data_IF_755126096820
#
_entry.id   IF_755126096820
#
_cell.length_a   1.000
_cell.length_b   1.000
_cell.length_c   1.000
_cell.angle_alpha   90.00
_cell.angle_beta   90.00
_cell.angle_gamma   90.00
#
_symmetry.space_group_name_H-M   'P 1'
#
loop_
_entity.id
_entity.type
_entity.pdbx_description
1 polymer ?
#
# COMPACT_ATOMS: atom_id res chain seq x y z
N UNK A 1 1.97 -12.47 4.71
CA UNK A 1 3.09 -11.91 3.90
C UNK A 1 3.75 -10.97 4.10
N UNK A 2 4.96 -10.55 4.04
CA UNK A 2 5.91 -9.86 4.45
C UNK A 2 6.44 -8.79 3.43
N UNK A 3 6.15 -7.29 3.79
CA UNK A 3 6.76 -6.71 2.72
C UNK A 3 8.18 -5.85 2.48
N UNK A 4 8.41 -5.76 1.30
CA UNK A 4 10.00 -5.89 0.64
C UNK A 4 9.94 -4.62 0.26
N UNK A 5 11.28 -3.78 0.33
CA UNK A 5 11.19 -2.00 -0.19
C UNK A 5 11.25 -2.51 -1.81
N UNK A 6 10.41 -1.59 -1.95
CA UNK A 6 10.63 -1.46 -3.64
C UNK A 6 9.22 -2.51 -4.36
N UNK A 7 8.50 -3.34 -3.27
CA UNK A 7 7.29 -3.99 -3.64
C UNK A 7 6.08 -3.68 -4.39
N UNK A 8 5.49 -3.86 -5.37
CA UNK A 8 4.32 -3.52 -5.69
C UNK A 8 3.17 -3.78 -4.97
N UNK A 9 1.83 -2.87 -4.83
CA UNK A 9 0.87 -3.71 -3.49
C UNK A 9 -0.36 -2.93 -4.11
N UNK A 10 -1.19 -3.41 -3.81
CA UNK A 10 -2.56 -3.45 -3.88
C UNK A 10 -3.14 -3.13 -2.42
N UNK A 11 -4.09 -1.99 -2.40
CA UNK A 11 -5.04 -1.61 -1.19
C UNK A 11 -6.23 -2.51 -0.92
N UNK A 12 -6.65 -3.00 -0.29
CA UNK A 12 -7.29 -3.89 0.37
C UNK A 12 -8.73 -3.67 1.18
N UNK A 13 -8.57 -2.61 1.28
CA UNK A 13 -9.64 -1.56 2.10
C UNK A 13 -9.59 -0.11 1.40
N UNK A 14 -10.72 0.67 1.69
CA UNK A 14 -10.18 1.94 2.15
C UNK A 14 -9.35 2.55 3.18
N UNK A 15 -9.08 3.64 3.15
CA UNK A 15 -8.08 4.59 3.62
C UNK A 15 -8.64 5.86 3.64
N UNK A 16 -9.30 6.63 4.05
CA UNK A 16 -10.28 8.14 3.84
C UNK A 16 -9.37 9.04 4.30
N UNK A 17 -8.58 8.79 5.30
CA UNK A 17 -8.04 9.89 6.11
C UNK A 17 -6.47 10.31 5.22
N UNK A 18 -6.61 9.04 4.49
CA UNK A 18 -5.09 9.59 3.18
C UNK A 18 -5.72 9.70 2.01
N UNK A 19 -6.98 9.60 1.95
CA UNK A 19 -7.73 10.09 0.45
C UNK A 19 -7.57 8.87 -0.79
N UNK A 20 -7.27 7.50 0.10
CA UNK A 20 -6.87 6.23 -0.55
C UNK A 20 -8.07 5.40 -0.66
N UNK A 21 -8.26 4.54 -1.56
CA UNK A 21 -9.50 4.02 -1.84
C UNK A 21 -9.00 2.37 -2.48
N UNK A 22 -9.70 1.24 -1.88
CA UNK A 22 -9.61 -0.50 -1.93
C UNK A 22 -9.42 -0.34 -3.83
N UNK A 23 -8.05 -0.72 -4.18
CA UNK A 23 -7.63 -1.25 -5.14
C UNK A 23 -6.95 -0.14 -5.96
N UNK A 24 -6.68 0.87 -5.04
CA UNK A 24 -4.96 1.89 -5.73
C UNK A 24 -3.98 1.03 -5.26
N UNK A 25 -2.98 1.76 -6.33
CA UNK A 25 -1.70 0.92 -6.43
C UNK A 25 -0.62 1.81 -5.93
N UNK A 26 0.14 1.17 -5.53
CA UNK A 26 1.33 1.98 -4.92
C UNK A 26 2.57 1.03 -4.75
N UNK A 27 3.55 1.11 -4.27
CA UNK A 27 4.78 0.88 -3.63
C UNK A 27 5.30 1.09 -2.86
N UNK A 28 5.96 -0.03 -1.71
CA UNK A 28 6.63 -0.06 -0.48
C UNK A 28 8.07 0.47 -1.13
N UNK A 29 8.46 1.55 -0.14
CA UNK A 29 9.48 2.97 0.31
C UNK A 29 10.46 2.20 1.41
N UNK A 30 9.97 1.94 2.18
CA UNK A 30 10.78 1.29 3.67
C UNK A 30 10.08 0.91 4.15
N UNK A 31 10.67 -0.19 5.38
CA UNK A 31 10.07 -1.49 6.26
C UNK A 31 11.06 -1.12 7.29
N UNK A 32 10.08 -0.99 8.66
CA UNK A 32 10.91 -1.00 9.94
C UNK A 32 10.37 -1.77 10.77
#
# INVERSE_FOLDING_TARGET
MRFKELDTVVLKRDLPEQGLRKGDLGGVVHVY
#
